data_IF_896652065003
#
_entry.id   IF_896652065003
#
_cell.length_a   1.000
_cell.length_b   1.000
_cell.length_c   1.000
_cell.angle_alpha   90.00
_cell.angle_beta   90.00
_cell.angle_gamma   90.00
#
_symmetry.space_group_name_H-M   'P 1'
#
loop_
_entity.id
_entity.type
_entity.pdbx_description
1 polymer ?
#
# COMPACT_ATOMS: atom_id res chain seq x y z
N UNK A 1 -18.01 -6.09 -0.19
CA UNK A 1 -17.81 -4.60 -0.36
C UNK A 1 -16.80 -4.58 -1.12
N UNK A 2 -16.45 -3.40 -2.03
CA UNK A 2 -15.33 -3.00 -3.41
C UNK A 2 -14.85 -1.91 -3.08
N UNK A 3 -13.74 -1.27 -2.91
CA UNK A 3 -13.74 -0.39 -3.14
C UNK A 3 -11.85 0.19 -3.70
N UNK A 4 -11.26 1.15 -4.42
CA UNK A 4 -9.97 1.54 -4.84
C UNK A 4 -9.51 2.51 -3.99
N UNK A 5 -7.94 2.31 -3.72
CA UNK A 5 -7.36 3.14 -3.32
C UNK A 5 -5.83 3.16 -4.11
N UNK A 6 -5.48 4.27 -4.17
CA UNK A 6 -4.17 4.63 -4.58
C UNK A 6 -2.65 4.59 -4.05
N UNK A 7 -1.87 3.80 -4.18
CA UNK A 7 -0.76 4.29 -3.47
C UNK A 7 0.32 4.36 -4.50
N UNK A 8 1.89 5.39 -3.82
CA UNK A 8 1.90 5.39 -2.69
C UNK A 8 1.31 6.45 -1.89
N UNK A 9 0.35 7.26 -2.91
CA UNK A 9 -0.51 8.60 -2.81
C UNK A 9 -1.44 8.69 -3.66
N UNK A 10 -2.92 8.40 -2.21
CA UNK A 10 -2.67 9.58 -1.58
C UNK A 10 -3.06 8.24 0.19
N UNK A 11 -2.91 6.74 -0.30
CA UNK A 11 -3.01 5.97 1.08
C UNK A 11 -1.21 5.51 0.76
N UNK A 12 -0.72 5.30 2.04
CA UNK A 12 0.63 4.91 2.78
C UNK A 12 0.57 3.42 3.23
N UNK A 13 1.45 3.11 2.97
CA UNK A 13 1.97 1.65 3.46
C UNK A 13 3.11 1.52 4.32
N UNK A 14 2.84 0.92 5.63
CA UNK A 14 3.37 1.69 6.76
C UNK A 14 3.78 -0.26 7.46
N UNK A 15 4.88 -0.61 7.49
CA UNK A 15 5.13 -2.14 8.11
C UNK A 15 5.14 -2.37 9.54
N UNK A 16 4.28 -3.33 10.16
CA UNK A 16 3.96 -3.81 11.16
C UNK A 16 5.26 -3.99 12.02
N UNK A 17 5.36 -3.38 12.97
CA UNK A 17 6.88 -3.56 13.72
C UNK A 17 6.29 -4.70 15.19
N UNK A 18 6.82 -5.85 15.37
CA UNK A 18 6.40 -6.55 16.03
C UNK A 18 7.08 -6.04 17.22
N UNK A 19 6.60 -6.36 18.48
CA UNK A 19 7.27 -5.85 19.44
C UNK A 19 8.78 -6.48 19.99
N UNK A 20 8.89 -7.51 19.74
CA UNK A 20 10.11 -8.37 19.78
C UNK A 20 10.96 -8.03 18.29
N UNK A 21 11.08 -7.55 17.42
CA UNK A 21 12.06 -6.98 16.94
C UNK A 21 12.71 -5.97 16.91
N UNK A 22 14.13 -5.90 17.46
CA UNK A 22 14.31 -4.33 17.94
C UNK A 22 13.90 -3.52 16.49
N UNK A 23 13.84 -2.42 16.76
CA UNK A 23 14.08 -1.21 15.77
C UNK A 23 15.22 -1.31 15.21
N UNK A 24 15.84 -2.02 14.30
CA UNK A 24 16.14 -0.99 13.55
C UNK A 24 15.81 -0.35 12.65
N UNK A 25 15.90 0.91 13.30
CA UNK A 25 16.03 2.22 12.90
C UNK A 25 17.03 1.56 11.17
N UNK A 26 16.29 1.34 10.54
CA UNK A 26 16.84 1.53 9.36
C UNK A 26 16.80 2.63 8.62
N UNK A 27 17.99 3.28 8.19
CA UNK A 27 18.44 4.64 7.47
C UNK A 27 17.41 4.53 6.37
N UNK A 28 16.48 4.20 6.03
CA UNK A 28 15.42 4.82 5.31
C UNK A 28 14.70 5.90 5.50
N UNK A 29 14.74 6.82 6.06
CA UNK A 29 13.98 7.69 6.73
C UNK A 29 12.46 7.66 5.75
N UNK A 30 11.89 7.54 6.19
CA UNK A 30 10.35 8.41 6.16
C UNK A 30 9.77 8.49 4.03
N UNK A 31 10.43 7.61 3.63
CA UNK A 31 10.31 7.90 2.12
C UNK A 31 9.28 6.47 1.97
N UNK A 32 8.41 7.10 1.41
CA UNK A 32 7.34 5.49 0.72
C UNK A 32 7.87 5.42 -0.66
N UNK A 33 8.89 4.00 -0.45
CA UNK A 33 10.05 3.94 -1.63
C UNK A 33 9.36 2.76 -2.37
N UNK A 34 9.58 2.84 -3.63
CA UNK A 34 8.80 1.55 -4.61
C UNK A 34 8.85 0.00 -3.98
N UNK A 35 10.01 -0.33 -3.11
CA UNK A 35 10.39 -1.29 -2.77
C UNK A 35 9.19 -1.78 -1.31
N UNK A 36 9.23 -0.41 -0.85
CA UNK A 36 8.22 -0.71 0.87
C UNK A 36 6.96 -1.50 -0.11
N UNK A 37 6.31 -0.69 -0.76
CA UNK A 37 4.85 -1.05 -1.31
C UNK A 37 5.30 -2.34 -2.66
N UNK A 38 6.32 -2.63 -3.08
CA UNK A 38 6.57 -4.02 -3.94
C UNK A 38 6.63 -5.07 -2.42
N UNK A 39 7.08 -4.90 -1.35
CA UNK A 39 7.01 -6.20 -0.62
C UNK A 39 5.59 -6.05 0.00
N UNK A 40 5.27 -4.77 0.23
CA UNK A 40 3.87 -4.88 0.95
C UNK A 40 2.94 -6.02 0.38
N UNK A 41 2.94 -6.05 -1.03
CA UNK A 41 2.41 -6.68 -2.33
C UNK A 41 2.67 -8.09 -2.21
N UNK A 42 3.92 -8.61 -1.67
CA UNK A 42 3.58 -9.84 -1.68
C UNK A 42 3.87 -10.43 -0.30
N UNK A 43 4.20 -9.61 1.26
CA UNK A 43 3.73 -9.95 2.23
C UNK A 43 2.86 -8.90 3.03
N UNK A 44 1.68 -8.91 2.66
CA UNK A 44 0.49 -7.56 2.92
C UNK A 44 0.57 -8.26 4.53
N UNK A 45 0.78 -9.28 5.25
CA UNK A 45 0.57 -9.45 6.48
C UNK A 45 1.61 -8.86 7.41
N UNK A 46 2.45 -8.71 7.05
CA UNK A 46 3.75 -7.78 7.38
C UNK A 46 3.63 -6.12 7.62
N UNK A 47 2.22 -5.30 6.66
CA UNK A 47 1.97 -4.25 6.46
C UNK A 47 0.54 -3.68 6.86
N UNK A 48 0.35 -2.29 7.59
CA UNK A 48 -0.85 -2.00 7.23
C UNK A 48 -0.63 -1.02 6.60
N UNK A 49 -2.03 -0.96 5.86
CA UNK A 49 -2.13 0.24 4.61
C UNK A 49 -3.06 1.54 5.39
N UNK A 50 -2.52 2.23 5.25
CA UNK A 50 -3.16 4.15 6.05
C UNK A 50 -3.50 4.63 4.76
N UNK A 51 -5.02 5.44 4.71
CA UNK A 51 -4.91 6.60 3.79
C UNK A 51 -6.50 6.85 3.85
N UNK A 52 -7.03 7.79 3.22
CA UNK A 52 -8.14 8.30 3.45
C UNK A 52 -9.03 7.57 2.29
N UNK A 53 -8.83 6.72 1.06
CA UNK A 53 -9.55 6.07 0.24
C UNK A 53 -9.96 4.87 0.94
N UNK A 54 -9.18 4.03 1.69
CA UNK A 54 -8.99 3.13 2.71
C UNK A 54 -10.53 3.12 3.52
N UNK A 55 -9.99 4.46 4.29
CA UNK A 55 -11.15 5.26 5.08
C UNK A 55 -12.55 5.11 5.02
N UNK A 56 -12.87 5.66 3.56
CA UNK A 56 -13.91 5.99 2.86
C UNK A 56 -14.11 4.19 2.68
N UNK A 57 -13.08 3.54 2.14
CA UNK A 57 -14.37 2.10 2.19
C UNK A 57 -14.58 1.49 2.84
N UNK A 58 -13.90 1.26 3.94
CA UNK A 58 -14.64 0.62 5.64
C UNK A 58 -16.04 1.37 5.62
N UNK A 59 -15.93 2.83 5.58
CA UNK A 59 -17.17 3.57 5.93
C UNK A 59 -18.68 3.12 4.84
N UNK A 60 -17.99 3.13 3.58
CA UNK A 60 -19.18 2.06 2.69
C UNK A 60 -19.39 0.76 3.00
N UNK A 61 -18.48 0.00 3.93
CA UNK A 61 -18.64 -1.29 4.18
C UNK A 61 -20.15 -1.09 4.90
N UNK A 62 -20.33 -0.22 5.81
CA UNK A 62 -21.74 -0.03 6.79
C UNK A 62 -22.81 -0.36 6.02
N UNK A 63 -22.99 -0.17 4.52
CA UNK A 63 -23.77 -0.55 3.11
C UNK A 63 -23.95 -1.91 2.58
N UNK A 64 -22.96 -2.85 2.95
CA UNK A 64 -23.11 -4.37 2.48
C UNK A 64 -23.94 -4.41 3.40
N UNK A 65 -24.43 -6.28 2.55
CA UNK A 65 -24.91 -7.06 3.15
C UNK A 65 -24.93 -8.40 2.61
N UNK A 66 -25.48 -9.61 2.97
CA UNK A 66 -25.92 -10.73 2.46
C UNK A 66 -25.84 -10.89 1.09
N UNK A 67 -27.02 -10.19 0.54
CA UNK A 67 -27.52 -9.72 -0.56
C UNK A 67 -26.83 -8.81 -1.57
N UNK A 68 -26.14 -7.60 -0.72
CA UNK A 68 -25.90 -6.19 -1.01
C UNK A 68 -24.37 -5.92 -0.99
N UNK A 69 -23.44 -6.25 -2.60
CA UNK A 69 -22.12 -5.58 -2.15
C UNK A 69 -21.93 -4.44 -2.52
N UNK A 70 -21.64 -3.23 -1.44
CA UNK A 70 -21.43 -2.29 -1.75
C UNK A 70 -20.21 -1.41 -2.12
N UNK A 71 -19.97 -0.62 -3.08
CA UNK A 71 -19.19 -0.11 -4.07
C UNK A 71 -18.74 1.13 -3.58
N UNK A 72 -17.20 1.79 -3.33
CA UNK A 72 -17.01 3.15 -3.54
C UNK A 72 -17.63 3.86 -4.51
N UNK A 73 -17.55 5.20 -4.58
CA UNK A 73 -18.06 6.17 -5.57
C UNK A 73 -16.69 6.04 -6.68
N UNK A 74 -15.44 5.48 -6.61
CA UNK A 74 -14.76 5.27 -7.27
C UNK A 74 -14.84 4.02 -8.15
N UNK A 75 -14.84 2.75 -7.15
CA UNK A 75 -15.09 1.35 -7.78
C UNK A 75 -16.34 1.08 -8.44
N UNK A 76 -17.32 2.10 -8.57
CA UNK A 76 -18.86 2.32 -8.91
C UNK A 76 -18.68 2.53 -9.95
N UNK A 77 -17.68 4.02 -10.02
CA UNK A 77 -17.42 4.40 -11.45
C UNK A 77 -17.20 3.61 -12.86
N UNK A 78 -15.84 2.74 -12.36
CA UNK A 78 -14.97 1.83 -13.15
C UNK A 78 -16.05 0.74 -13.41
N UNK A 79 -16.43 -0.07 -12.55
CA UNK A 79 -17.77 -1.15 -12.82
C UNK A 79 -18.65 -0.54 -13.54
N UNK A 80 -19.05 0.79 -13.67
CA UNK A 80 -20.22 1.21 -14.06
C UNK A 80 -19.63 1.55 -15.53
N UNK A 81 -18.95 1.84 -15.76
CA UNK A 81 -18.01 2.10 -17.11
C UNK A 81 -17.42 0.84 -17.52
N UNK A 82 -17.05 -0.42 -17.15
CA UNK A 82 -16.78 -1.25 -18.01
C UNK A 82 -18.34 -2.12 -18.56
N UNK A 83 -19.49 -1.90 -17.59
CA UNK A 83 -20.16 -2.19 -17.92
C UNK A 83 -21.23 -1.62 -18.91
N UNK A 84 -20.59 -0.55 -19.24
CA UNK A 84 -21.37 0.51 -20.02
C UNK A 84 -21.07 -0.06 -21.54
N UNK A 85 -19.45 -0.30 -21.26
CA UNK A 85 -18.57 -0.52 -22.36
C UNK A 85 -19.01 -2.06 -23.03
N UNK A 86 -19.75 -2.75 -22.56
CA UNK A 86 -20.36 -4.34 -22.47
C UNK A 86 -19.18 -5.10 -22.04
N UNK A 87 -18.16 -5.05 -21.54
CA UNK A 87 -17.45 -6.18 -20.86
C UNK A 87 -17.93 -6.85 -19.23
N UNK A 88 -18.93 -6.49 -18.68
CA UNK A 88 -19.58 -6.83 -17.60
C UNK A 88 -21.34 -6.33 -17.36
N UNK A 89 -21.69 -7.12 -16.82
CA UNK A 89 -23.64 -6.57 -16.77
C UNK A 89 -23.44 -6.87 -14.91
N UNK A 90 -24.18 -6.00 -14.26
CA UNK A 90 -24.41 -6.32 -13.00
C UNK A 90 -25.70 -5.14 -12.61
N UNK A 91 -26.28 -5.97 -11.39
CA UNK A 91 -27.58 -5.11 -11.09
C UNK A 91 -27.02 -3.97 -10.61
N UNK A 92 -26.71 -2.83 -10.86
CA UNK A 92 -26.55 -1.66 -10.16
C UNK A 92 -28.05 -1.88 -9.41
N UNK A 93 -27.49 -0.72 -7.86
CA UNK A 93 -28.65 -0.31 -7.18
C UNK A 93 -28.04 1.27 -6.80
N UNK A 94 -29.02 2.17 -6.17
CA UNK A 94 -28.64 3.90 -6.09
C UNK A 94 -29.73 3.29 -5.16
N UNK A 95 -28.87 4.19 -3.16
CA UNK A 95 -29.57 3.74 -2.31
C UNK A 95 -30.02 5.26 -1.25
N UNK A 96 -29.53 6.69 -2.77
CA UNK A 96 -29.35 7.93 -2.31
C UNK A 96 -28.14 7.97 -1.77
N UNK A 97 -27.54 9.61 -1.06
CA UNK A 97 -27.11 10.10 -0.62
C UNK A 97 -26.81 10.37 1.03
N UNK A 98 -25.99 9.43 1.10
CA UNK A 98 -26.02 10.24 3.19
C UNK A 98 -24.48 10.52 3.43
N UNK A 99 -23.94 11.11 4.46
CA UNK A 99 -23.48 11.87 5.06
C UNK A 99 -22.03 10.86 5.50
N UNK A 100 -20.90 10.21 5.15
CA UNK A 100 -19.88 9.74 5.45
C UNK A 100 -18.92 10.56 5.91
N UNK A 101 -18.79 10.60 7.45
CA UNK A 101 -18.09 11.02 8.36
C UNK A 101 -16.21 11.46 7.90
N UNK A 102 -15.67 12.18 8.01
CA UNK A 102 -14.09 12.36 7.18
C UNK A 102 -14.19 11.84 5.64
N UNK A 103 -15.50 11.38 4.59
CA UNK A 103 -14.99 11.22 3.96
C UNK A 103 -15.73 12.71 2.50
N UNK A 104 -15.38 12.85 1.86
CA UNK A 104 -15.68 14.50 0.98
C UNK A 104 -16.00 15.37 1.88
N UNK A 105 -15.25 15.26 2.72
CA UNK A 105 -15.40 16.60 3.53
C UNK A 105 -16.88 17.35 4.40
N UNK A 106 -17.64 15.78 4.66
CA UNK A 106 -18.73 15.95 5.08
C UNK A 106 -19.94 16.08 4.02
N UNK A 107 -19.69 16.04 2.81
CA UNK A 107 -21.01 16.08 1.79
C UNK A 107 -21.74 14.80 1.71
N UNK A 108 -22.55 14.46 1.04
CA UNK A 108 -23.64 13.42 0.93
C UNK A 108 -22.72 12.40 0.01
N UNK A 109 -22.86 11.35 0.38
CA UNK A 109 -21.71 10.52 -0.25
C UNK A 109 -22.53 9.45 -0.94
N UNK A 110 -22.45 8.97 -2.08
CA UNK A 110 -23.20 8.43 -2.95
C UNK A 110 -23.40 6.90 -2.87
N UNK A 111 -24.35 6.40 -2.20
CA UNK A 111 -24.15 4.94 -2.00
C UNK A 111 -24.74 4.11 -3.18
N UNK A 112 -23.84 3.47 -3.86
CA UNK A 112 -24.27 2.09 -4.83
C UNK A 112 -23.66 0.92 -4.69
N UNK A 113 -24.35 -0.05 -4.71
CA UNK A 113 -24.22 -1.62 -4.42
C UNK A 113 -24.82 -2.44 -5.57
N UNK A 114 -24.54 -3.31 -5.50
CA UNK A 114 -24.86 -4.60 -6.60
C UNK A 114 -25.16 -5.26 -5.70
N UNK A 115 -26.49 -5.75 -6.60
CA UNK A 115 -27.21 -7.09 -6.06
C UNK A 115 -26.52 -8.30 -6.49
N UNK A 116 -26.62 -9.29 -5.21
CA UNK A 116 -25.95 -10.48 -5.38
C UNK A 116 -26.80 -11.50 -4.83
N UNK A 117 -27.86 -11.22 -4.47
CA UNK A 117 -28.94 -12.15 -3.76
C UNK A 117 -29.44 -13.40 -4.90
N UNK A 118 -28.63 -14.77 -4.80
CA UNK A 118 -28.67 -16.06 -5.38
C UNK A 118 -30.03 -16.46 -5.75
N UNK A 119 -30.91 -16.30 -4.39
CA UNK A 119 -31.99 -17.64 -4.30
C UNK A 119 -33.40 -16.91 -5.19
N UNK A 120 -33.75 -17.24 -5.73
CA UNK A 120 -35.06 -16.88 -6.35
C UNK A 120 -36.13 -16.52 -5.82
N UNK A 121 -36.69 -17.22 -4.80
CA UNK A 121 -37.31 -16.96 -3.62
C UNK A 121 -37.31 -15.62 -3.55
N UNK A 122 -35.61 -15.18 -2.61
CA UNK A 122 -35.55 -14.14 -1.94
C UNK A 122 -35.94 -12.31 -2.97
N UNK A 123 -35.11 -12.84 -4.54
CA UNK A 123 -35.20 -12.01 -5.39
C UNK A 123 -36.31 -11.20 -5.81
N UNK A 124 -37.35 -12.07 -6.03
CA UNK A 124 -38.53 -11.66 -6.24
C UNK A 124 -38.78 -11.02 -4.60
N UNK A 125 -38.92 -11.29 -3.81
CA UNK A 125 -39.45 -10.38 -2.40
C UNK A 125 -38.69 -9.19 -2.85
N UNK A 126 -37.43 -9.26 -2.67
CA UNK A 126 -36.54 -7.77 -3.03
C UNK A 126 -36.97 -6.82 -4.36
N UNK A 127 -37.11 -7.52 -5.36
CA UNK A 127 -37.79 -7.25 -6.55
C UNK A 127 -39.25 -6.30 -5.98
N UNK A 128 -40.19 -6.67 -5.64
CA UNK A 128 -41.33 -6.47 -5.07
C UNK A 128 -41.19 -5.13 -3.78
N UNK A 129 -40.51 -5.43 -3.03
CA UNK A 129 -40.12 -4.11 -1.89
C UNK A 129 -39.44 -2.95 -3.40
N UNK A 130 -38.71 -3.60 -3.22
CA UNK A 130 -38.00 -2.18 -4.36
C UNK A 130 -39.30 -1.34 -5.62
N UNK A 131 -39.98 -2.09 -5.96
CA UNK A 131 -41.25 -2.06 -6.93
C UNK A 131 -42.11 -0.55 -6.10
N UNK A 132 -42.30 -1.18 -4.67
CA UNK A 132 -43.24 -0.69 -3.42
C UNK A 132 -42.34 0.52 -3.05
N UNK A 133 -41.07 0.32 -2.98
CA UNK A 133 -40.17 1.66 -2.58
C UNK A 133 -40.08 2.60 -3.09
N UNK A 134 -40.08 2.38 -4.72
CA UNK A 134 -39.91 3.54 -5.99
C UNK A 134 -38.43 3.36 -6.17
N UNK A 135 -37.24 2.14 -5.77
CA UNK A 135 -35.99 2.00 -5.47
C UNK A 135 -35.81 0.71 -7.02
N UNK A 136 -35.37 1.51 -8.07
CA UNK A 136 -35.12 0.59 -9.01
C UNK A 136 -33.56 0.46 -9.46
N UNK A 137 -32.91 -0.53 -10.10
CA UNK A 137 -31.97 -1.25 -10.61
C UNK A 137 -31.56 0.50 -11.68
N UNK A 138 -30.64 0.81 -11.59
CA UNK A 138 -29.56 1.77 -12.40
C UNK A 138 -28.92 1.31 -13.50
N UNK A 139 -29.41 1.62 -14.74
CA UNK A 139 -28.60 1.30 -15.94
C UNK A 139 -27.06 1.48 -15.93
N UNK A 140 -26.53 0.59 -15.87
CA UNK A 140 -25.22 1.09 -15.89
C UNK A 140 -24.41 2.50 -16.71
N UNK A 141 -24.97 3.12 -17.59
CA UNK A 141 -25.18 4.12 -18.42
C UNK A 141 -25.83 5.38 -17.82
N UNK A 142 -26.31 5.78 -17.25
CA UNK A 142 -27.21 6.28 -16.35
C UNK A 142 -26.34 6.59 -14.75
N UNK A 143 -26.07 5.31 -14.14
CA UNK A 143 -24.97 5.54 -13.40
C UNK A 143 -23.94 6.12 -13.68
N UNK A 144 -23.21 5.73 -14.68
CA UNK A 144 -22.01 6.06 -15.05
C UNK A 144 -21.51 7.17 -15.35
N UNK A 145 -22.62 8.08 -15.86
CA UNK A 145 -23.24 9.83 -16.11
C UNK A 145 -23.25 10.19 -14.87
N UNK A 146 -23.91 9.88 -13.93
CA UNK A 146 -23.89 10.33 -12.65
C UNK A 146 -22.65 10.71 -11.75
N UNK A 147 -22.47 9.09 -11.64
CA UNK A 147 -21.02 9.07 -10.99
C UNK A 147 -19.70 10.43 -11.69
N UNK A 148 -19.75 10.28 -13.17
CA UNK A 148 -19.06 11.61 -13.35
C UNK A 148 -19.26 12.74 -13.25
N UNK A 149 -20.64 13.25 -13.27
CA UNK A 149 -20.71 14.66 -12.56
C UNK A 149 -20.68 14.51 -11.80
N UNK A 150 -20.78 13.65 -10.03
CA UNK A 150 -20.68 13.86 -9.08
C UNK A 150 -19.34 13.90 -8.41
N UNK A 151 -18.63 12.95 -9.23
CA UNK A 151 -16.72 13.41 -9.33
C UNK A 151 -16.45 14.34 -9.78
N UNK A 152 -17.06 15.23 -10.54
CA UNK A 152 -16.60 16.57 -11.19
C UNK A 152 -17.19 17.59 -10.19
N UNK A 153 -18.19 17.78 -9.71
CA UNK A 153 -18.60 18.75 -8.81
C UNK A 153 -18.16 18.69 -7.59
N UNK A 154 -18.19 17.47 -6.84
CA UNK A 154 -16.95 17.13 -5.53
C UNK A 154 -15.66 17.74 -5.60
N UNK A 155 -15.02 18.01 -6.91
CA UNK A 155 -13.65 17.61 -6.93
C UNK A 155 -12.72 16.89 -6.75
N UNK A 156 -13.50 15.53 -6.94
CA UNK A 156 -13.45 14.22 -6.49
C UNK A 156 -12.19 13.84 -7.58
N UNK A 157 -10.60 12.96 -7.71
CA UNK A 157 -10.26 12.62 -8.47
C UNK A 157 -10.85 11.47 -9.38
N UNK A 158 -10.45 11.29 -10.78
CA UNK A 158 -11.22 10.62 -11.60
C UNK A 158 -9.87 9.06 -11.28
N UNK A 159 -10.98 8.30 -11.21
CA UNK A 159 -9.87 6.68 -11.48
C UNK A 159 -9.20 6.46 -12.38
N UNK A 160 -8.38 5.95 -12.70
CA UNK A 160 -7.63 5.84 -13.92
C UNK A 160 -7.44 4.36 -13.88
N UNK A 161 -8.10 3.27 -14.88
CA UNK A 161 -7.61 2.22 -15.27
C UNK A 161 -7.24 1.99 -16.54
N UNK A 162 -5.59 1.86 -16.51
CA UNK A 162 -4.98 1.62 -17.49
C UNK A 162 -4.75 -0.04 -17.88
N UNK A 163 -5.36 -0.75 -19.09
CA UNK A 163 -5.32 -1.93 -19.34
C UNK A 163 -4.30 -2.21 -19.17
N UNK A 164 -4.17 -4.02 -19.00
CA UNK A 164 -2.35 -4.27 -19.41
C UNK A 164 -1.95 -4.48 -20.31
N UNK A 165 -0.75 -3.96 -20.81
CA UNK A 165 -0.36 -3.68 -22.23
C UNK A 165 -0.19 -2.68 -22.74
N UNK A 166 -0.92 -1.67 -22.37
CA UNK A 166 -0.88 0.08 -22.60
C UNK A 166 0.56 0.42 -22.10
N UNK A 167 0.70 1.46 -23.31
CA UNK A 167 2.14 2.15 -22.55
C UNK A 167 1.96 3.11 -21.73
N UNK A 168 1.86 3.28 -20.78
CA UNK A 168 0.99 4.54 -19.12
C UNK A 168 2.11 5.57 -19.96
N UNK A 169 1.48 6.71 -20.60
CA UNK A 169 2.21 7.80 -20.45
C UNK A 169 2.72 8.34 -19.51
N UNK A 170 3.22 9.48 -19.47
CA UNK A 170 3.93 10.21 -18.39
C UNK A 170 2.60 11.62 -17.81
N UNK A 171 1.52 11.70 -18.86
CA UNK A 171 0.52 12.74 -18.42
C UNK A 171 -0.67 11.68 -18.49
N UNK A 172 -1.33 10.80 -18.36
CA UNK A 172 -2.25 9.83 -17.80
C UNK A 172 -1.98 9.13 -16.14
N UNK A 173 -1.05 10.29 -15.71
CA UNK A 173 -1.45 10.32 -14.07
C UNK A 173 -2.09 11.37 -13.18
N UNK A 174 -2.93 10.49 -12.08
CA UNK A 174 -3.06 10.87 -11.10
C UNK A 174 -2.42 12.73 -10.98
N UNK A 175 -3.33 13.58 -10.27
CA UNK A 175 -2.84 15.19 -10.04
C UNK A 175 -2.12 15.01 -8.49
N UNK A 176 -2.95 14.02 -7.72
CA UNK A 176 -2.41 13.49 -6.51
C UNK A 176 -0.88 12.67 -6.48
N UNK A 177 -1.13 12.16 -7.51
CA UNK A 177 0.49 11.32 -8.17
C UNK A 177 1.55 12.52 -8.12
N UNK A 178 1.21 13.02 -9.22
CA UNK A 178 1.64 14.00 -9.74
C UNK A 178 2.42 14.78 -8.77
N UNK A 179 1.67 15.44 -7.94
CA UNK A 179 2.45 16.20 -6.69
C UNK A 179 3.40 15.33 -5.30
N UNK A 180 2.51 14.00 -5.56
CA UNK A 180 3.51 12.62 -4.57
C UNK A 180 5.12 13.06 -5.21
N UNK A 181 4.95 12.85 -6.36
CA UNK A 181 6.17 12.45 -7.59
C UNK A 181 7.20 13.90 -7.17
N UNK A 182 6.56 14.77 -7.40
CA UNK A 182 7.54 16.49 -7.54
C UNK A 182 8.13 16.31 -6.00
N UNK A 183 7.06 15.99 -4.54
CA UNK A 183 7.84 16.22 -3.65
C UNK A 183 8.87 15.08 -3.23
N UNK A 184 8.74 13.87 -3.45
CA UNK A 184 9.67 12.72 -3.59
C UNK A 184 10.66 12.72 -4.17
N UNK A 185 10.59 13.27 -5.20
CA UNK A 185 11.85 14.05 -5.93
C UNK A 185 12.70 14.84 -5.44
N UNK A 186 12.13 15.74 -5.30
CA UNK A 186 12.86 17.07 -4.14
C UNK A 186 13.76 16.60 -2.90
N UNK A 187 12.45 15.28 -2.27
CA UNK A 187 13.65 14.98 -1.14
C UNK A 187 14.73 14.22 -1.38
N UNK A 188 14.18 13.13 -2.52
CA UNK A 188 15.06 11.89 -3.03
C UNK A 188 16.18 12.88 -3.30
N UNK A 189 17.29 13.86 -3.70
CA UNK A 189 17.98 14.70 -4.17
C UNK A 189 18.47 15.56 -2.81
N UNK A 190 17.80 15.96 -2.02
CA UNK A 190 17.93 16.36 -0.44
C UNK A 190 18.70 15.11 0.29
N UNK A 191 18.28 14.08 0.28
CA UNK A 191 18.73 12.58 0.62
C UNK A 191 20.36 12.03 0.30
N UNK A 192 20.28 12.06 -1.61
CA UNK A 192 21.48 12.12 -1.88
C UNK A 192 22.85 13.17 -2.23
N UNK A 193 22.06 13.96 -1.54
CA UNK A 193 23.00 15.30 -1.52
C UNK A 193 23.62 14.90 0.21
N UNK A 194 22.85 14.96 1.58
CA UNK A 194 23.39 14.69 2.35
C UNK A 194 24.27 13.47 2.63
N UNK A 195 23.61 12.27 1.81
CA UNK A 195 24.83 10.96 1.79
C UNK A 195 25.96 11.06 1.40
N UNK A 196 26.45 12.08 0.25
CA UNK A 196 27.37 12.89 -0.46
C UNK A 196 28.52 12.99 0.44
N UNK A 197 27.29 14.22 0.87
CA UNK A 197 28.19 14.81 2.24
C UNK A 197 28.93 14.06 3.35
N UNK A 198 27.54 13.01 4.28
CA UNK A 198 28.35 11.97 5.22
C UNK A 198 29.45 11.44 4.69
N UNK A 199 29.42 10.55 3.80
CA UNK A 199 30.44 10.09 2.94
C UNK A 199 31.61 10.62 2.89
N UNK A 200 31.68 11.58 2.78
CA UNK A 200 32.54 12.60 2.39
C UNK A 200 33.51 12.75 3.48
N UNK A 201 33.05 13.21 4.75
CA UNK A 201 33.17 13.45 6.34
C UNK A 201 33.59 12.04 7.10
N UNK A 202 32.82 10.64 6.64
CA UNK A 202 33.47 9.55 6.78
C UNK A 202 34.97 9.21 6.08
N UNK A 203 35.12 9.77 5.05
CA UNK A 203 36.09 9.43 4.24
C UNK A 203 37.77 10.46 4.51
N UNK A 204 36.97 11.39 5.53
CA UNK A 204 38.19 12.47 5.87
C UNK A 204 38.42 12.14 7.61
N UNK A 205 38.27 10.99 7.80
CA UNK A 205 38.58 10.76 9.63
C UNK A 205 40.19 10.44 9.69
N UNK A 206 40.85 10.72 10.04
CA UNK A 206 42.62 10.87 9.77
C UNK A 206 43.48 9.55 9.51
N UNK A 207 44.05 9.53 8.68
CA UNK A 207 45.12 8.33 9.30
C UNK A 207 45.75 7.49 10.08
N UNK A 208 45.30 6.39 10.52
CA UNK A 208 46.11 6.79 11.50
C UNK A 208 47.97 6.56 11.94
N UNK A 209 48.65 7.12 12.81
CA UNK A 209 49.73 7.37 12.47
C UNK A 209 50.65 6.57 12.48
N UNK A 210 51.37 6.43 11.05
CA UNK A 210 52.35 5.66 10.55
C UNK A 210 52.94 4.65 12.03
N UNK A 211 53.12 3.83 11.82
CA UNK A 211 53.87 2.84 12.94
C UNK A 211 55.03 2.40 12.09
N UNK A 212 56.20 3.17 12.62
CA UNK A 212 57.52 2.91 11.63
C UNK A 212 57.72 1.53 11.84
N UNK A 213 57.86 1.00 10.87
CA UNK A 213 58.33 0.03 10.77
C UNK A 213 59.90 -0.34 11.41
N UNK A 214 60.10 -0.83 12.33
CA UNK A 214 61.30 -1.77 12.82
C UNK A 214 61.49 -3.16 11.95
N UNK A 215 62.51 -3.35 12.11
CA UNK A 215 62.96 -4.48 11.40
C UNK A 215 62.11 -5.78 12.61
N UNK A 216 62.54 -6.84 11.99
CA UNK A 216 62.12 -8.13 12.64
C UNK A 216 63.75 -8.74 13.17
N UNK A 217 63.08 -9.00 14.49
CA UNK A 217 64.55 -9.62 15.19
C UNK A 217 64.11 -11.06 15.24
N UNK A 218 65.55 -12.18 14.89
CA UNK A 218 64.99 -13.37 14.71
C UNK A 218 64.45 -14.64 16.08
N UNK A 219 63.72 -14.94 16.32
CA UNK A 219 62.71 -15.91 16.95
C UNK A 219 63.86 -16.85 17.81
N UNK A 220 63.46 -16.40 19.33
CA UNK A 220 63.69 -17.46 20.25
C UNK A 220 62.22 -18.25 19.99
N UNK A 221 62.55 -19.61 19.92
CA UNK A 221 61.03 -20.63 21.03
C UNK A 221 61.45 -20.91 22.11
N UNK A 222 60.76 -20.61 23.03
CA UNK A 222 60.30 -21.04 24.03
C UNK A 222 59.09 -21.78 24.33
N UNK A 223 59.18 -22.65 23.95
CA UNK A 223 57.84 -23.86 24.26
C UNK A 223 57.41 -23.11 25.76
N UNK A 224 55.90 -23.11 25.74
CA UNK A 224 55.07 -23.83 26.86
C UNK A 224 53.56 -23.97 26.22
N UNK A 225 53.34 -24.81 25.80
CA UNK A 225 52.37 -26.14 24.73
C UNK A 225 51.52 -25.76 25.87
N UNK A 226 50.97 -24.87 26.47
CA UNK A 226 49.56 -24.90 27.56
C UNK A 226 48.13 -25.27 26.98
N UNK A 227 47.99 -23.27 25.58
CA UNK A 227 47.10 -23.37 25.18
C UNK A 227 46.71 -24.19 24.54
N UNK A 228 47.33 -24.96 23.51
CA UNK A 228 46.87 -25.75 22.21
C UNK A 228 46.63 -26.99 23.26
N UNK A 229 47.36 -27.68 23.79
CA UNK A 229 46.82 -28.55 24.94
C UNK A 229 45.54 -28.76 25.57
N UNK A 230 45.28 -27.54 26.20
CA UNK A 230 44.11 -26.75 26.66
C UNK A 230 42.63 -27.34 25.58
N UNK A 231 42.87 -26.44 24.43
CA UNK A 231 42.00 -26.91 23.32
C UNK A 231 41.73 -28.52 22.48
N UNK A 232 42.98 -29.32 22.67
CA UNK A 232 42.83 -30.44 22.02
C UNK A 232 42.10 -31.12 23.37
N UNK A 233 42.40 -30.91 24.60
CA UNK A 233 41.47 -31.73 25.47
C UNK A 233 39.70 -31.29 25.17
N UNK A 234 39.28 -29.72 24.95
CA UNK A 234 38.30 -29.93 25.35
C UNK A 234 37.35 -30.20 23.90
N UNK A 235 37.92 -30.11 22.33
CA UNK A 235 37.53 -30.87 21.29
C UNK A 235 37.50 -32.24 21.13
N UNK A 236 38.46 -33.34 22.24
CA UNK A 236 38.01 -34.55 22.22
C UNK A 236 37.09 -35.12 22.82
N UNK A 237 37.14 -34.03 24.38
CA UNK A 237 35.53 -34.49 25.19
C UNK A 237 34.27 -34.16 24.19
N UNK A 238 33.83 -33.55 23.59
CA UNK A 238 32.83 -33.36 22.87
C UNK A 238 32.54 -33.86 21.74
N UNK A 239 33.40 -34.85 21.28
CA UNK A 239 33.42 -35.96 20.02
C UNK A 239 32.99 -37.38 20.63
N UNK A 240 32.91 -37.48 21.74
CA UNK A 240 32.99 -38.62 22.94
C UNK A 240 31.40 -39.23 23.42
N UNK A 241 30.72 -37.47 22.95
CA UNK A 241 29.26 -37.75 23.37
C UNK A 241 28.54 -37.72 21.99
N UNK A 242 28.10 -38.76 21.39
CA UNK A 242 27.23 -39.53 20.57
C UNK A 242 26.14 -40.45 21.45
#
# INVERSE_FOLDING_TARGET
MGWTAAFPAPNITVPVVDKHSPISESEHGLLDDESIEADGDINPSKFEFLGKEIDAGFRVAKHAGADRFALSLEAAYLLAQGCAEGACSFPFTYGGREELKGVIGGRPYPIVAIDTERRASRRRVSAYERTLSGRRDVSPHVLLGFLGAFIEDEKVEFPILVPPGTETNAGQVTITYARFRGIWSEQYKELEQRSKVENLSFSQSDPLPEQEATPPEPTVVSENDETLRRYLREVSSKFEEK
#
